data_IF_164441377470
#
_entry.id   IF_164441377470
#
_cell.length_a   1.000
_cell.length_b   1.000
_cell.length_c   1.000
_cell.angle_alpha   90.00
_cell.angle_beta   90.00
_cell.angle_gamma   90.00
#
_symmetry.space_group_name_H-M   'P 1'
#
loop_
_entity.id
_entity.type
_entity.pdbx_description
1 polymer ?
#
# COMPACT_ATOMS: atom_id res chain seq x y z
N UNK A 1 -9.56 22.96 -16.51
CA UNK A 1 -10.46 23.32 -15.51
C UNK A 1 -10.27 23.56 -14.10
N UNK A 2 -9.30 24.42 -13.75
CA UNK A 2 -8.55 24.96 -12.45
C UNK A 2 -8.37 26.73 -12.72
N UNK A 3 -8.21 26.90 -11.74
CA UNK A 3 -7.95 28.34 -11.88
C UNK A 3 -6.49 28.67 -12.13
N UNK A 4 -6.23 29.40 -12.84
CA UNK A 4 -4.21 29.98 -13.04
C UNK A 4 -3.97 30.77 -12.35
N UNK A 5 -4.61 31.80 -11.63
CA UNK A 5 -4.22 32.24 -10.33
C UNK A 5 -3.16 32.31 -9.50
N UNK A 6 -2.54 30.88 -9.84
CA UNK A 6 -1.58 30.26 -8.76
C UNK A 6 -2.08 29.70 -7.10
N UNK A 7 -3.82 29.93 -6.88
CA UNK A 7 -4.17 29.63 -5.78
C UNK A 7 -4.30 27.89 -5.78
N UNK A 8 -4.01 27.16 -6.50
CA UNK A 8 -4.13 25.86 -6.41
C UNK A 8 -2.68 25.63 -5.64
N UNK A 9 -1.94 24.62 -4.89
CA UNK A 9 -1.17 24.45 -4.33
C UNK A 9 -1.22 22.66 -4.70
N UNK A 10 0.43 23.27 -5.66
CA UNK A 10 0.88 21.51 -6.36
C UNK A 10 1.61 20.97 -5.42
N UNK A 11 1.64 19.35 -5.10
CA UNK A 11 2.20 19.22 -4.17
C UNK A 11 3.96 18.41 -5.36
N UNK A 12 4.51 17.98 -4.62
CA UNK A 12 5.51 16.95 -5.01
C UNK A 12 5.07 15.62 -5.27
N UNK A 13 5.51 15.32 -6.75
CA UNK A 13 4.85 13.94 -7.13
C UNK A 13 5.55 12.67 -6.19
N UNK A 14 4.90 11.66 -6.20
CA UNK A 14 5.48 10.78 -5.81
C UNK A 14 4.67 9.15 -6.10
N UNK A 15 5.70 8.02 -6.10
CA UNK A 15 5.34 6.54 -6.03
C UNK A 15 3.99 6.30 -5.97
N UNK A 16 3.45 5.86 -6.80
CA UNK A 16 1.92 4.98 -6.66
C UNK A 16 2.10 4.52 -5.04
N UNK A 17 2.60 3.71 -5.02
CA UNK A 17 2.94 2.58 -3.52
C UNK A 17 3.18 3.35 -2.37
N UNK A 18 4.16 4.57 -2.48
CA UNK A 18 4.50 5.41 -1.31
C UNK A 18 3.04 6.14 -1.18
N UNK A 19 2.21 6.79 -2.15
CA UNK A 19 1.02 7.49 -1.89
C UNK A 19 -0.23 6.44 -1.36
N UNK A 20 -0.48 5.27 -1.46
CA UNK A 20 -1.21 4.36 -0.83
C UNK A 20 -0.49 4.02 0.38
N UNK A 21 0.84 3.95 0.86
CA UNK A 21 1.43 3.70 1.89
C UNK A 21 0.98 4.95 2.77
N UNK A 22 1.38 6.82 2.33
CA UNK A 22 1.29 7.67 3.22
C UNK A 22 -0.40 7.34 3.30
N UNK A 23 -1.40 7.40 3.10
CA UNK A 23 -2.31 7.67 3.21
C UNK A 23 -3.04 6.22 4.09
N UNK A 24 -2.46 4.83 4.43
CA UNK A 24 -2.61 3.99 4.94
C UNK A 24 -2.01 4.14 6.37
N UNK A 25 -0.64 4.47 7.10
CA UNK A 25 0.28 4.43 7.85
C UNK A 25 0.09 5.92 8.08
N UNK A 26 -0.66 6.50 7.86
CA UNK A 26 -0.86 8.13 8.47
C UNK A 26 -2.24 7.90 9.39
N UNK A 27 -3.19 7.48 8.55
CA UNK A 27 -4.36 7.48 8.81
C UNK A 27 -4.85 7.25 10.57
N UNK A 28 -5.45 7.90 10.86
CA UNK A 28 -6.08 8.01 12.56
C UNK A 28 -6.66 6.70 12.98
N UNK A 29 -6.40 6.73 14.60
CA UNK A 29 -6.78 5.73 14.97
C UNK A 29 -8.05 5.70 15.03
N UNK A 30 -9.36 4.58 14.94
CA UNK A 30 -10.54 4.05 15.09
C UNK A 30 -11.34 4.82 16.43
N UNK A 31 -10.00 4.75 17.38
CA UNK A 31 -10.45 5.17 18.95
C UNK A 31 -9.33 6.49 19.43
N UNK A 32 -10.37 7.33 20.27
CA UNK A 32 -9.67 8.09 20.76
C UNK A 32 -8.35 8.04 21.69
N UNK A 33 -7.27 7.47 21.04
CA UNK A 33 -6.27 7.33 21.78
C UNK A 33 -5.27 8.79 21.94
N UNK A 34 -5.86 9.48 22.85
CA UNK A 34 -5.50 11.15 23.35
C UNK A 34 -4.06 11.37 23.27
N UNK A 35 -3.56 10.59 23.09
CA UNK A 35 -1.79 10.66 23.66
C UNK A 35 -0.90 10.23 23.04
N UNK A 36 -0.80 10.10 21.40
CA UNK A 36 0.16 9.34 20.55
C UNK A 36 -0.24 10.26 19.37
N UNK A 37 1.02 11.03 18.28
CA UNK A 37 0.93 11.69 17.40
C UNK A 37 0.95 10.43 16.07
N UNK A 38 0.47 11.30 15.28
CA UNK A 38 0.28 10.94 13.62
C UNK A 38 1.70 9.90 13.47
N UNK A 39 2.80 10.12 13.90
CA UNK A 39 4.18 9.70 13.77
C UNK A 39 4.04 8.26 14.71
N UNK A 40 3.76 8.00 16.08
CA UNK A 40 3.91 7.38 16.75
C UNK A 40 3.11 6.16 16.19
N UNK A 41 1.90 6.17 15.60
CA UNK A 41 1.15 5.06 14.68
C UNK A 41 2.10 4.30 13.74
N UNK A 42 2.33 5.87 13.02
CA UNK A 42 3.18 5.18 11.85
C UNK A 42 4.66 4.06 11.90
N UNK A 43 5.03 4.03 13.02
CA UNK A 43 6.00 3.18 13.27
C UNK A 43 5.21 1.91 13.86
N UNK A 44 4.09 1.57 13.75
CA UNK A 44 3.65 0.62 14.56
C UNK A 44 2.49 0.25 13.42
N UNK A 45 2.69 0.20 12.46
CA UNK A 45 2.28 0.05 11.15
C UNK A 45 3.28 -0.42 10.10
N UNK A 46 2.45 -1.53 9.44
CA UNK A 46 3.17 -2.22 8.00
C UNK A 46 1.78 -1.51 6.97
N UNK A 47 2.15 -0.44 6.04
CA UNK A 47 1.29 -0.84 4.80
C UNK A 47 0.97 -1.67 3.86
N UNK A 48 0.08 -2.20 3.46
CA UNK A 48 -0.28 -3.64 3.04
C UNK A 48 -0.94 -3.17 1.65
N UNK A 49 0.28 -2.90 0.44
CA UNK A 49 -0.57 -2.32 -0.88
C UNK A 49 -0.47 -3.64 -1.81
N UNK A 50 -1.65 -4.17 -2.03
CA UNK A 50 -1.89 -5.67 -2.52
C UNK A 50 -2.89 -5.14 -4.16
N UNK A 51 -2.73 -5.82 -4.57
CA UNK A 51 -3.14 -6.07 -6.03
C UNK A 51 -2.68 -7.20 -7.05
N UNK A 52 -2.55 -7.20 -8.08
CA UNK A 52 -1.44 -8.11 -9.09
C UNK A 52 -0.21 -8.45 -8.27
N UNK A 53 0.53 -7.96 -7.73
CA UNK A 53 1.79 -7.73 -7.09
C UNK A 53 1.39 -7.52 -5.61
N UNK A 54 2.21 -7.45 -4.68
CA UNK A 54 2.01 -6.74 -3.54
C UNK A 54 2.97 -5.99 -3.01
N UNK A 55 3.36 -4.75 -2.57
CA UNK A 55 3.90 -4.10 -1.38
C UNK A 55 3.52 -4.15 0.01
N UNK A 56 4.99 -4.14 0.83
CA UNK A 56 4.85 -3.99 1.88
C UNK A 56 5.69 -2.79 2.31
N UNK A 57 4.93 -1.12 3.38
CA UNK A 57 5.84 -0.74 3.48
C UNK A 57 5.84 -0.41 5.21
N UNK A 58 7.17 -0.08 5.64
CA UNK A 58 7.23 0.26 7.32
C UNK A 58 8.18 1.68 7.39
N UNK A 59 8.35 2.42 8.52
CA UNK A 59 8.49 3.42 8.94
C UNK A 59 9.89 3.28 10.14
N UNK A 60 10.98 3.46 10.18
CA UNK A 60 11.69 3.69 11.37
C UNK A 60 12.14 4.88 11.52
N UNK A 61 12.65 5.29 12.72
CA UNK A 61 13.18 6.58 13.27
C UNK A 61 15.02 6.28 13.32
N UNK A 62 15.13 4.99 13.65
CA UNK A 62 16.79 4.43 12.90
C UNK A 62 16.65 4.19 11.57
N UNK A 63 18.00 4.37 11.38
CA UNK A 63 18.71 3.41 9.96
C UNK A 63 18.89 2.02 10.48
N UNK A 64 18.31 1.69 9.84
CA UNK A 64 18.29 -0.21 9.81
C UNK A 64 18.25 -1.03 8.26
N UNK A 65 19.38 -1.61 8.18
CA UNK A 65 19.85 -2.39 7.46
C UNK A 65 19.22 -3.80 6.92
N UNK A 66 18.29 -4.23 6.39
CA UNK A 66 17.32 -5.87 6.51
C UNK A 66 17.65 -6.44 5.25
N UNK A 67 18.03 -7.77 5.40
CA UNK A 67 18.48 -8.75 4.50
C UNK A 67 16.85 -8.82 3.22
N UNK A 68 16.82 -8.67 1.92
CA UNK A 68 15.87 -9.49 1.63
C UNK A 68 14.39 -7.95 1.62
N UNK A 69 15.18 -7.00 2.10
CA UNK A 69 14.03 -6.06 2.46
C UNK A 69 15.01 -4.31 1.80
N UNK A 70 14.33 -3.98 0.82
CA UNK A 70 15.05 -2.32 0.28
C UNK A 70 14.96 -1.39 1.18
N UNK A 71 15.69 -0.31 1.29
CA UNK A 71 15.88 0.92 1.87
C UNK A 71 17.09 0.35 2.77
N UNK A 72 17.44 1.42 4.04
CA UNK A 72 16.66 1.94 4.50
C UNK A 72 16.61 3.52 3.60
N UNK A 73 15.28 4.23 3.04
CA UNK A 73 15.20 5.22 2.39
C UNK A 73 15.28 6.32 3.11
N UNK A 74 16.18 7.15 3.76
CA UNK A 74 15.49 8.54 4.21
C UNK A 74 14.76 9.55 3.54
N UNK A 75 13.54 10.35 4.45
CA UNK A 75 12.78 10.82 4.45
C UNK A 75 11.57 10.44 2.91
N UNK A 76 11.68 9.27 2.38
CA UNK A 76 11.33 8.95 1.27
C UNK A 76 9.60 8.52 1.53
N UNK A 77 9.16 8.77 2.33
CA UNK A 77 7.93 8.66 2.66
C UNK A 77 7.14 9.79 3.88
N UNK A 78 7.60 10.11 5.54
CA UNK A 78 7.48 11.18 6.30
C UNK A 78 8.85 11.37 6.43
N UNK A 79 8.48 12.74 6.55
CA UNK A 79 10.03 13.23 7.20
C UNK A 79 10.54 13.18 8.47
N UNK A 80 12.12 12.94 8.52
CA UNK A 80 12.74 12.10 9.32
C UNK A 80 12.44 10.69 10.01
N UNK A 81 11.74 10.23 8.46
CA UNK A 81 11.94 8.53 9.19
C UNK A 81 12.92 7.72 8.28
N UNK A 82 13.06 6.39 8.11
CA UNK A 82 13.69 5.80 7.45
C UNK A 82 12.52 4.91 6.67
N UNK A 83 12.69 5.00 5.33
CA UNK A 83 11.14 3.73 4.56
C UNK A 83 12.17 2.70 4.39
N UNK A 84 11.26 1.55 4.47
CA UNK A 84 11.68 0.22 4.29
C UNK A 84 10.62 -0.29 3.37
N UNK A 85 11.01 -0.90 2.18
CA UNK A 85 10.18 -1.55 1.36
C UNK A 85 10.63 -2.99 0.57
N UNK A 86 9.47 -3.98 1.35
CA UNK A 86 9.26 -5.49 0.98
C UNK A 86 8.29 -5.72 -0.28
N UNK A 87 7.81 -6.51 -0.97
CA UNK A 87 7.41 -7.24 -2.36
C UNK A 87 6.81 -8.48 -2.14
N UNK A 88 6.23 -8.62 -2.79
CA UNK A 88 5.92 -9.82 -3.51
C UNK A 88 5.32 -9.86 -4.79
N UNK A 89 6.37 -10.20 -5.98
CA UNK A 89 5.98 -9.96 -7.03
C UNK A 89 4.68 -10.83 -7.65
N UNK A 90 4.11 -11.55 -7.37
CA UNK A 90 2.59 -12.51 -7.60
C UNK A 90 1.68 -12.64 -5.96
N UNK A 91 0.85 -11.56 -5.81
CA UNK A 91 0.01 -11.55 -4.51
C UNK A 91 -1.51 -12.17 -5.60
N UNK A 92 -1.94 -11.47 -5.69
CA UNK A 92 -3.35 -11.49 -6.43
C UNK A 92 -3.17 -12.35 -7.66
N UNK A 93 -1.92 -12.01 -8.77
CA UNK A 93 -1.75 -12.86 -9.50
C UNK A 93 -1.58 -14.34 -9.86
N UNK A 94 -1.31 -14.61 -8.13
CA UNK A 94 -1.25 -15.84 -7.62
C UNK A 94 -2.36 -16.71 -7.87
N UNK A 95 -3.33 -16.12 -6.98
CA UNK A 95 -4.65 -16.53 -6.79
C UNK A 95 -5.09 -16.62 -8.37
N UNK A 96 -5.42 -15.47 -9.19
CA UNK A 96 -6.11 -15.48 -10.53
C UNK A 96 -5.50 -16.68 -11.51
N UNK A 97 -4.03 -16.49 -11.45
CA UNK A 97 -3.57 -18.31 -11.81
C UNK A 97 -4.09 -19.42 -11.06
N UNK A 98 -4.04 -19.68 -10.17
CA UNK A 98 -4.65 -20.80 -9.08
C UNK A 98 -6.07 -21.18 -9.55
N UNK A 99 -6.77 -20.21 -10.05
CA UNK A 99 -8.18 -20.01 -10.03
C UNK A 99 -8.47 -20.83 -11.75
N UNK A 100 -7.40 -20.27 -12.17
CA UNK A 100 -7.26 -20.58 -14.07
C UNK A 100 -7.40 -21.94 -13.76
N UNK A 101 -6.19 -22.40 -13.59
CA UNK A 101 -5.47 -23.53 -13.37
C UNK A 101 -6.56 -24.98 -12.74
N UNK A 102 -7.74 -24.37 -12.32
CA UNK A 102 -8.41 -25.15 -11.50
C UNK A 102 -9.71 -25.80 -12.23
N UNK A 103 -10.14 -27.25 -12.32
CA UNK A 103 -11.06 -27.47 -13.56
C UNK A 103 -12.62 -26.92 -13.55
N UNK A 104 -12.51 -26.59 -12.20
CA UNK A 104 -13.84 -25.53 -11.80
C UNK A 104 -13.87 -24.09 -12.36
N UNK A 105 -12.51 -23.71 -12.67
CA UNK A 105 -12.27 -22.53 -12.81
C UNK A 105 -13.04 -21.54 -13.90
N UNK A 106 -13.14 -22.21 -15.42
CA UNK A 106 -14.13 -21.64 -16.12
C UNK A 106 -15.45 -21.92 -15.94
N UNK A 107 -16.29 -22.40 -15.09
CA UNK A 107 -17.65 -22.69 -14.66
C UNK A 107 -17.86 -21.38 -13.56
N UNK A 108 -17.03 -21.13 -12.50
CA UNK A 108 -16.31 -20.07 -11.47
C UNK A 108 -16.83 -18.58 -12.58
N UNK A 109 -16.00 -18.55 -13.68
CA UNK A 109 -16.21 -17.32 -14.10
C UNK A 109 -17.47 -17.25 -15.19
N UNK A 110 -17.90 -18.15 -15.27
CA UNK A 110 -18.96 -17.93 -16.11
C UNK A 110 -20.26 -17.72 -15.20
N UNK A 111 -20.64 -18.61 -13.54
CA UNK A 111 -21.25 -18.03 -12.72
C UNK A 111 -21.41 -16.46 -12.39
N UNK A 112 -20.14 -15.99 -12.01
CA UNK A 112 -19.30 -14.74 -11.44
C UNK A 112 -19.85 -13.70 -12.50
N UNK A 113 -20.09 -13.83 -13.75
CA UNK A 113 -20.34 -12.88 -14.50
C UNK A 113 -21.85 -13.01 -14.76
N UNK A 114 -22.39 -14.20 -14.87
CA UNK A 114 -24.14 -14.04 -14.49
C UNK A 114 -24.48 -13.12 -13.56
N UNK A 115 -23.93 -13.41 -12.31
CA UNK A 115 -24.52 -12.85 -10.99
C UNK A 115 -23.75 -11.42 -10.83
N UNK A 116 -23.03 -10.86 -11.94
CA UNK A 116 -22.32 -9.14 -11.92
C UNK A 116 -21.38 -9.32 -10.72
N UNK A 117 -20.54 -10.66 -10.25
CA UNK A 117 -19.82 -10.59 -9.31
C UNK A 117 -18.53 -10.36 -9.96
N UNK A 118 -17.04 -10.44 -8.81
CA UNK A 118 -15.93 -11.16 -9.05
C UNK A 118 -16.04 -12.15 -8.65
N UNK A 119 -14.93 -12.97 -8.77
CA UNK A 119 -14.96 -14.60 -8.20
C UNK A 119 -14.12 -14.48 -7.18
N UNK A 120 -14.14 -13.28 -6.34
CA UNK A 120 -13.56 -13.21 -4.73
C UNK A 120 -14.20 -12.15 -4.62
#
# INVERSE_FOLDING_TARGET
>A
GLPSDGSVSVAAGMIDAHAGALAMICSPPSQDIQSSTITDFARRRISLLCGTSACFMAVSSSQQFISGIWGPYSSALLPNFYLHEGGQSACGALLDHMIALHPAGAVLQEKAKEKSINVY
#
